data_IF_435259730852
#
_entry.id   IF_435259730852
#
_cell.length_a   1.000
_cell.length_b   1.000
_cell.length_c   1.000
_cell.angle_alpha   90.00
_cell.angle_beta   90.00
_cell.angle_gamma   90.00
#
_symmetry.space_group_name_H-M   'P 1'
#
loop_
_entity.id
_entity.type
_entity.pdbx_description
1 polymer ?
#
# COMPACT_ATOMS: atom_id res chain seq x y z
N UNK A 1 0.14 -2.22 -9.45
CA UNK A 1 0.69 -3.88 -9.01
C UNK A 1 0.59 -4.69 -8.05
N UNK A 2 1.09 -4.02 -6.81
CA UNK A 2 1.16 -4.92 -5.21
C UNK A 2 -0.23 -5.47 -5.01
N UNK A 3 -1.26 -4.37 -5.13
CA UNK A 3 -2.66 -4.30 -4.95
C UNK A 3 -3.50 -5.26 -5.47
N UNK A 4 -3.20 -4.99 -6.64
CA UNK A 4 -4.12 -5.97 -8.13
C UNK A 4 -3.77 -7.42 -7.76
N UNK A 5 -1.92 -7.64 -7.34
CA UNK A 5 -1.51 -8.69 -7.16
C UNK A 5 -2.14 -9.47 -6.03
N UNK A 6 -2.48 -8.96 -4.78
CA UNK A 6 -3.06 -9.21 -3.41
C UNK A 6 -4.65 -9.96 -4.20
N UNK A 7 -4.81 -8.66 -4.75
CA UNK A 7 -6.47 -9.12 -4.99
C UNK A 7 -6.26 -10.60 -5.76
N UNK A 8 -6.07 -10.52 -6.80
CA UNK A 8 -6.44 -11.83 -7.78
C UNK A 8 -5.84 -13.13 -6.72
N UNK A 9 -4.83 -13.14 -5.92
CA UNK A 9 -4.64 -14.53 -5.17
C UNK A 9 -5.41 -14.55 -4.43
N UNK A 10 -5.60 -13.85 -3.40
CA UNK A 10 -6.49 -13.37 -1.82
C UNK A 10 -7.25 -14.68 -1.41
N UNK A 11 -8.42 -14.84 -2.83
CA UNK A 11 -9.79 -15.85 -2.41
C UNK A 11 -8.90 -17.07 -2.67
N UNK A 12 -8.73 -17.40 -3.80
CA UNK A 12 -7.76 -18.47 -3.47
C UNK A 12 -6.88 -18.97 -3.00
N UNK A 13 -5.87 -18.23 -2.27
CA UNK A 13 -5.15 -18.67 -0.81
C UNK A 13 -5.90 -18.80 0.26
N UNK A 14 -6.99 -18.51 0.73
CA UNK A 14 -7.64 -18.59 1.59
C UNK A 14 -8.46 -19.80 1.72
N UNK A 15 -8.90 -19.83 0.44
CA UNK A 15 -9.73 -21.65 0.68
C UNK A 15 -8.65 -22.47 0.36
N UNK A 16 -7.61 -22.21 -0.59
CA UNK A 16 -6.57 -23.50 -1.09
C UNK A 16 -5.72 -23.88 -0.04
N UNK A 17 -4.78 -22.62 0.42
CA UNK A 17 -3.85 -22.86 1.57
C UNK A 17 -4.15 -22.64 3.12
N UNK A 18 -5.16 -21.86 3.29
CA UNK A 18 -5.83 -21.43 4.49
C UNK A 18 -6.68 -22.15 4.82
N UNK A 19 -7.33 -22.86 4.01
CA UNK A 19 -8.55 -24.46 4.42
C UNK A 19 -9.92 -23.21 5.00
N UNK A 20 -9.85 -22.37 4.75
CA UNK A 20 -11.00 -21.41 4.62
C UNK A 20 -12.31 -21.71 4.04
N UNK A 21 -13.48 -21.61 4.49
CA UNK A 21 -14.63 -21.93 3.98
C UNK A 21 -14.80 -20.82 2.84
N UNK A 22 -15.49 -21.35 1.98
CA UNK A 22 -15.83 -20.26 0.71
C UNK A 22 -16.56 -19.10 1.51
N UNK A 23 -17.86 -19.49 2.34
CA UNK A 23 -18.37 -18.03 2.94
C UNK A 23 -17.74 -17.36 3.93
N UNK A 24 -16.89 -17.90 4.51
CA UNK A 24 -15.43 -16.84 5.14
C UNK A 24 -14.59 -16.85 4.08
N UNK A 25 -14.18 -17.12 3.54
CA UNK A 25 -13.21 -16.31 2.15
C UNK A 25 -13.75 -15.15 1.55
N UNK A 26 -15.29 -15.59 0.79
CA UNK A 26 -15.63 -14.61 0.59
C UNK A 26 -15.92 -13.32 1.49
N UNK A 27 -16.16 -13.28 3.26
CA UNK A 27 -16.43 -12.34 4.15
C UNK A 27 -15.12 -11.53 4.10
N UNK A 28 -14.22 -12.12 3.98
CA UNK A 28 -12.46 -12.14 4.71
C UNK A 28 -12.16 -10.85 3.35
N UNK A 29 -12.36 -11.42 1.84
CA UNK A 29 -11.84 -10.76 0.79
C UNK A 29 -13.01 -9.43 0.70
N UNK A 30 -14.41 -9.71 1.20
CA UNK A 30 -15.44 -8.36 1.12
C UNK A 30 -14.91 -7.06 2.24
N UNK A 31 -14.47 -7.43 3.36
CA UNK A 31 -14.28 -6.80 4.36
C UNK A 31 -12.63 -5.99 3.91
N UNK A 32 -11.13 -6.79 3.93
CA UNK A 32 -10.26 -6.33 2.86
C UNK A 32 -10.33 -5.20 1.95
N UNK A 33 -11.29 -5.22 0.98
CA UNK A 33 -11.37 -4.76 -0.36
C UNK A 33 -11.97 -3.33 0.26
N UNK A 34 -13.25 -3.58 1.37
CA UNK A 34 -14.04 -1.96 1.62
C UNK A 34 -12.85 -1.12 2.40
N UNK A 35 -12.43 -1.64 2.99
CA UNK A 35 -11.19 -1.51 4.32
C UNK A 35 -10.12 -0.45 3.41
N UNK A 36 -9.64 -1.45 2.56
CA UNK A 36 -8.57 -0.65 1.22
C UNK A 36 -8.96 0.45 0.35
N UNK A 37 -10.20 0.27 0.29
CA UNK A 37 -11.04 1.87 -0.78
C UNK A 37 -11.25 2.72 0.41
N UNK A 38 -11.52 2.50 1.97
CA UNK A 38 -11.38 3.79 2.82
C UNK A 38 -10.86 4.35 3.24
N UNK A 39 -9.90 3.63 3.34
CA UNK A 39 -8.10 3.53 4.29
C UNK A 39 -7.45 4.92 3.20
N UNK A 40 -7.75 5.15 2.29
CA UNK A 40 -7.11 6.78 1.46
C UNK A 40 -8.21 7.65 2.16
N UNK A 41 -9.54 7.82 2.71
CA UNK A 41 -9.92 8.92 3.36
C UNK A 41 -9.40 9.36 4.49
N UNK A 42 -8.84 8.13 5.49
CA UNK A 42 -8.08 8.45 6.40
C UNK A 42 -6.76 8.95 6.43
N UNK A 43 -5.70 7.93 5.38
CA UNK A 43 -4.33 8.54 5.56
C UNK A 43 -3.92 9.78 4.51
N UNK A 44 -5.04 10.40 3.50
CA UNK A 44 -5.13 11.41 2.90
C UNK A 44 -5.22 12.56 4.08
N UNK A 45 -6.05 12.59 4.81
CA UNK A 45 -6.33 13.70 6.19
C UNK A 45 -5.11 13.66 6.96
N UNK A 46 -4.53 12.60 7.61
CA UNK A 46 -3.35 12.57 8.20
C UNK A 46 -2.20 12.78 7.50
N UNK A 47 -1.70 12.65 6.12
CA UNK A 47 -0.61 13.26 5.35
C UNK A 47 -0.69 14.94 5.50
N UNK A 48 -1.82 15.30 4.77
CA UNK A 48 -2.22 16.56 4.45
C UNK A 48 -1.77 17.29 6.05
N UNK A 49 -2.15 16.82 7.05
CA UNK A 49 -2.64 17.38 8.40
C UNK A 49 -0.55 17.16 9.63
N UNK A 50 -0.34 16.27 8.96
CA UNK A 50 0.80 15.79 9.83
C UNK A 50 2.47 14.81 9.13
N UNK A 51 2.07 14.55 7.96
CA UNK A 51 3.20 14.10 7.64
C UNK A 51 3.73 14.37 6.15
N UNK A 52 2.99 15.00 5.28
CA UNK A 52 3.12 15.48 4.32
C UNK A 52 2.99 14.24 3.09
N UNK A 53 2.70 14.81 1.77
CA UNK A 53 2.74 13.52 0.62
C UNK A 53 3.69 13.00 0.61
N UNK A 54 5.02 13.48 0.82
CA UNK A 54 6.35 12.18 0.56
C UNK A 54 6.64 11.37 1.39
N UNK A 55 6.67 12.04 2.65
CA UNK A 55 6.56 10.67 3.93
C UNK A 55 5.26 10.25 3.69
N UNK A 56 4.20 10.02 3.05
CA UNK A 56 3.17 9.37 3.31
C UNK A 56 3.07 8.35 2.43
N UNK A 57 3.75 8.84 1.07
CA UNK A 57 3.90 7.54 0.32
C UNK A 57 5.00 6.91 0.37
N UNK A 58 6.24 6.93 1.08
CA UNK A 58 7.03 6.25 1.32
C UNK A 58 6.84 5.56 2.56
N UNK A 59 6.26 5.83 3.79
CA UNK A 59 5.62 4.99 4.74
C UNK A 59 4.69 4.28 4.39
N UNK A 60 3.70 4.40 3.68
CA UNK A 60 2.18 3.55 2.81
C UNK A 60 3.13 2.72 1.78
N UNK A 61 4.38 2.78 1.43
CA UNK A 61 5.17 1.97 0.62
C UNK A 61 5.81 0.69 1.37
N UNK A 62 6.39 0.96 2.39
CA UNK A 62 6.99 0.22 3.10
C UNK A 62 5.76 -0.19 4.25
N UNK A 63 4.79 0.05 4.44
CA UNK A 63 3.85 -0.87 4.93
C UNK A 63 3.49 -1.94 4.31
N UNK A 64 2.74 -1.39 2.80
CA UNK A 64 2.59 -2.70 2.17
C UNK A 64 3.85 -3.69 1.81
N UNK A 65 4.97 -3.30 1.55
CA UNK A 65 6.00 -4.38 1.64
C UNK A 65 6.37 -5.10 2.18
N UNK A 66 6.08 -4.89 4.26
CA UNK A 66 6.01 -5.59 5.10
C UNK A 66 4.77 -6.42 4.95
N UNK A 67 3.59 -5.70 4.90
CA UNK A 67 2.46 -7.12 4.59
C UNK A 67 2.42 -7.76 3.68
N UNK A 68 2.82 -7.52 2.55
CA UNK A 68 2.97 -8.33 1.08
C UNK A 68 3.97 -9.75 2.30
N UNK A 69 5.33 -9.13 2.18
CA UNK A 69 5.85 -10.19 2.95
C UNK A 69 5.66 -10.94 4.19
N UNK A 70 5.12 -10.00 4.91
CA UNK A 70 3.46 -10.92 6.09
C UNK A 70 2.77 -12.03 5.79
N UNK A 71 2.64 -12.10 4.25
CA UNK A 71 1.43 -13.16 3.78
C UNK A 71 2.55 -13.77 3.53
N UNK A 72 3.68 -13.83 2.56
CA UNK A 72 4.52 -15.12 2.06
C UNK A 72 4.64 -15.77 3.25
N UNK A 73 5.37 -15.20 4.62
CA UNK A 73 5.29 -15.77 5.55
C UNK A 73 4.08 -16.49 6.52
N UNK A 74 2.67 -16.36 6.07
CA UNK A 74 1.56 -17.19 6.48
C UNK A 74 1.39 -17.94 5.65
N UNK A 75 2.04 -18.47 3.91
CA UNK A 75 1.93 -19.33 3.75
C UNK A 75 2.50 -20.78 4.10
N UNK A 76 3.11 -22.03 3.52
CA UNK A 76 3.27 -23.32 4.35
C UNK A 76 4.84 -23.06 4.15
N UNK A 77 5.43 -22.44 3.39
CA UNK A 77 7.11 -21.92 3.31
C UNK A 77 8.28 -21.77 4.53
N UNK A 78 7.21 -21.59 5.28
CA UNK A 78 8.16 -21.44 6.78
C UNK A 78 7.44 -22.53 7.73
N UNK A 79 6.45 -23.98 7.69
CA UNK A 79 5.88 -24.53 8.25
C UNK A 79 5.46 -24.10 9.38
N UNK A 80 4.87 -22.82 9.39
CA UNK A 80 4.27 -22.33 10.97
C UNK A 80 2.85 -23.15 11.12
N UNK A 81 2.50 -23.25 12.35
CA UNK A 81 1.20 -23.59 12.75
C UNK A 81 0.24 -22.92 12.47
N UNK A 82 -1.61 -23.12 12.32
CA UNK A 82 -2.12 -22.90 11.53
C UNK A 82 -2.27 -21.70 12.46
N UNK A 83 -2.11 -21.31 13.54
CA UNK A 83 -2.74 -19.89 14.50
C UNK A 83 -1.64 -18.93 14.35
N UNK A 84 -0.31 -19.14 14.31
CA UNK A 84 0.39 -18.47 13.52
C UNK A 84 0.60 -17.72 12.06
N UNK A 85 -0.12 -18.64 11.12
CA UNK A 85 -0.08 -18.24 10.02
C UNK A 85 -1.53 -17.98 9.58
N UNK A 86 -2.66 -17.84 10.53
CA UNK A 86 -3.71 -16.79 10.47
C UNK A 86 -3.15 -15.08 10.99
N UNK A 87 -2.74 -15.59 12.25
CA UNK A 87 -2.13 -14.08 12.71
C UNK A 87 -1.31 -13.39 11.46
N UNK A 88 -0.26 -14.05 11.09
CA UNK A 88 0.41 -13.39 10.20
C UNK A 88 0.12 -13.10 8.79
N UNK A 89 -1.69 -13.24 8.14
CA UNK A 89 -1.84 -13.14 7.52
C UNK A 89 -2.93 -12.06 7.56
N UNK A 90 -3.72 -11.56 8.80
CA UNK A 90 -4.57 -10.64 9.16
C UNK A 90 -3.59 -9.24 9.53
N UNK A 91 -2.37 -9.73 10.16
CA UNK A 91 -1.59 -8.43 10.35
C UNK A 91 -1.08 -8.19 8.84
N UNK A 92 -0.60 -8.95 7.86
CA UNK A 92 -0.17 -8.70 6.66
C UNK A 92 -1.04 -7.60 6.02
N UNK A 93 -2.39 -8.09 6.09
CA UNK A 93 -3.41 -8.07 5.34
C UNK A 93 -3.47 -5.56 5.97
N UNK A 94 -3.59 -5.72 7.40
CA UNK A 94 -3.65 -4.60 7.97
C UNK A 94 -2.74 -3.86 7.61
N UNK A 95 -1.31 -4.11 7.66
CA UNK A 95 -0.04 -3.45 6.89
C UNK A 95 -0.82 -3.04 5.07
N UNK A 96 -1.22 -3.76 4.68
CA UNK A 96 -1.10 -3.36 3.10
C UNK A 96 -2.71 -2.87 3.16
N UNK A 97 -3.90 -2.70 4.11
CA UNK A 97 -5.19 -1.40 3.82
C UNK A 97 -4.43 -0.35 4.38
N UNK A 98 -3.40 -0.68 5.92
CA UNK A 98 -3.21 1.18 6.00
C UNK A 98 -2.69 1.62 5.40
N UNK A 99 -1.82 0.71 4.71
CA UNK A 99 0.04 1.26 3.83
C UNK A 99 -0.92 2.04 2.29
N UNK A 100 -1.93 1.25 1.66
CA UNK A 100 -3.15 1.78 0.81
C UNK A 100 -3.07 2.86 0.44
N UNK A 101 -3.91 3.41 2.05
CA UNK A 101 -4.36 4.40 2.90
C UNK A 101 -3.50 6.06 2.70
N UNK A 102 -2.22 5.30 2.98
CA UNK A 102 -1.56 6.54 2.83
C UNK A 102 -0.61 6.78 1.52
N UNK A 103 -0.80 5.30 0.91
CA UNK A 103 -0.09 5.37 -0.71
C UNK A 103 -0.97 6.19 -1.78
N UNK A 104 -2.18 5.55 -2.35
CA UNK A 104 -2.93 5.77 -2.68
C UNK A 104 -3.24 7.38 -3.26
N UNK A 105 -4.13 7.93 -2.16
CA UNK A 105 -4.42 9.19 -2.34
C UNK A 105 -3.54 10.37 -2.14
N UNK A 106 -2.39 10.20 -1.78
CA UNK A 106 -1.33 10.84 -1.68
C UNK A 106 -0.19 10.99 -2.99
N UNK A 107 0.31 9.76 -3.78
CA UNK A 107 0.39 9.33 -4.88
C UNK A 107 0.13 10.91 -6.20
N UNK A 108 -1.55 10.74 -5.94
CA UNK A 108 -1.95 11.05 -7.30
C UNK A 108 -1.89 12.64 -6.64
N UNK A 109 -2.14 13.14 -5.45
CA UNK A 109 -1.60 14.41 -5.43
C UNK A 109 -0.55 14.81 -5.62
N UNK A 110 0.70 14.52 -5.41
CA UNK A 110 1.76 14.26 -6.16
C UNK A 110 1.70 14.54 -6.96
N UNK A 111 1.61 13.58 -8.27
CA UNK A 111 1.01 14.12 -9.67
C UNK A 111 0.71 15.06 -9.84
N UNK A 112 -0.39 15.44 -9.27
CA UNK A 112 -0.97 17.18 -9.54
C UNK A 112 -0.23 18.16 -9.60
N UNK A 113 0.55 18.01 -8.36
CA UNK A 113 1.40 18.93 -8.04
C UNK A 113 2.51 19.35 -8.69
N UNK A 114 3.47 18.34 -9.35
CA UNK A 114 4.06 18.44 -10.09
C UNK A 114 4.14 19.58 -11.69
N UNK A 115 2.73 20.07 -11.42
CA UNK A 115 2.37 21.11 -12.84
C UNK A 115 2.32 22.41 -12.27
N UNK A 116 1.84 23.46 -12.69
CA UNK A 116 1.92 24.28 -12.14
C UNK A 116 0.21 25.13 -12.39
N UNK A 117 -0.21 25.48 -11.87
CA UNK A 117 -1.92 26.03 -11.92
C UNK A 117 -2.04 26.39 -13.61
N UNK A 118 -3.38 25.32 -14.30
CA UNK A 118 -3.22 25.97 -15.55
C UNK A 118 -2.29 25.42 -16.51
N UNK A 119 -1.16 24.24 -16.32
CA UNK A 119 0.21 24.12 -17.03
C UNK A 119 -1.32 22.87 -18.06
N UNK A 120 -0.67 23.04 -19.18
CA UNK A 120 -1.62 22.15 -20.32
C UNK A 120 -0.88 20.57 -20.74
N UNK A 121 0.39 20.84 -19.32
CA UNK A 121 0.70 19.04 -19.43
C UNK A 121 0.27 18.54 -18.73
N UNK A 122 -0.55 18.98 -17.82
CA UNK A 122 -0.98 18.65 -16.40
C UNK A 122 -2.14 17.40 -16.89
N UNK A 123 -2.68 17.17 -17.98
CA UNK A 123 -3.74 16.10 -18.23
C UNK A 123 -2.68 14.66 -18.90
N UNK A 124 -1.84 15.23 -19.67
CA UNK A 124 -0.88 14.08 -20.03
C UNK A 124 -0.74 13.37 -19.22
N UNK A 125 -0.09 14.33 -18.13
CA UNK A 125 0.36 13.42 -17.00
C UNK A 125 -0.09 12.62 -16.38
N UNK A 126 -1.24 12.86 -15.84
CA UNK A 126 -2.56 12.28 -15.18
C UNK A 126 -2.89 11.11 -16.39
N UNK A 127 -2.89 11.29 -17.67
CA UNK A 127 -3.21 10.01 -18.49
C UNK A 127 -1.68 8.63 -18.83
N UNK A 128 -0.52 9.65 -18.31
CA UNK A 128 0.82 8.95 -18.60
C UNK A 128 0.36 7.80 -16.83
N UNK A 129 -0.01 8.91 -15.84
CA UNK A 129 0.20 8.39 -14.65
C UNK A 129 -0.79 7.11 -14.73
N UNK A 130 -2.23 6.99 -15.04
CA UNK A 130 -3.25 6.31 -15.20
C UNK A 130 -2.72 4.94 -16.10
N UNK A 131 -2.02 5.03 -17.35
CA UNK A 131 -1.53 4.41 -18.08
C UNK A 131 -1.03 3.27 -17.46
N UNK A 132 0.26 3.87 -16.61
CA UNK A 132 1.04 3.61 -15.40
C UNK A 132 0.41 2.35 -14.29
N UNK A 133 -0.79 2.78 -13.83
CA UNK A 133 -1.64 2.39 -13.59
C UNK A 133 -2.43 0.88 -13.95
N UNK A 134 -2.96 0.99 -15.14
CA UNK A 134 -3.33 -0.38 -15.99
C UNK A 134 -2.51 -1.03 -16.29
N UNK A 135 -1.42 -0.79 -16.48
CA UNK A 135 -0.31 -1.50 -16.88
C UNK A 135 0.23 -2.31 -15.49
N UNK A 136 0.22 -1.93 -14.51
CA UNK A 136 0.75 -2.75 -13.43
C UNK A 136 -0.43 -3.74 -12.97
N UNK A 137 -1.86 -2.94 -12.96
CA UNK A 137 -3.20 -3.75 -12.67
C UNK A 137 -2.61 -5.30 -13.80
N UNK A 138 -2.92 -5.17 -15.37
CA UNK A 138 -2.89 -6.45 -16.37
C UNK A 138 -1.69 -7.13 -15.40
N UNK A 139 -0.01 -6.54 -15.67
CA UNK A 139 0.85 -7.56 -14.93
C UNK A 139 0.50 -7.95 -13.87
N UNK A 140 0.00 -7.47 -12.57
CA UNK A 140 -0.47 -8.41 -11.10
C UNK A 140 -1.64 -9.25 -11.89
N UNK A 141 -2.65 -8.84 -12.64
CA UNK A 141 -3.24 -10.19 -12.86
C UNK A 141 -3.00 -11.31 -14.12
N UNK A 142 -1.99 -11.06 -14.75
CA UNK A 142 -1.75 -11.81 -16.04
C UNK A 142 -0.27 -12.36 -14.86
N UNK A 143 1.08 -11.96 -14.45
CA UNK A 143 2.01 -12.43 -14.10
C UNK A 143 2.01 -13.06 -12.59
N UNK A 144 1.31 -12.30 -11.62
CA UNK A 144 1.28 -12.37 -10.63
C UNK A 144 0.55 -13.76 -9.86
N UNK A 145 -0.70 -13.30 -10.51
CA UNK A 145 -1.96 -14.91 -10.59
C UNK A 145 -0.95 -15.92 -11.21
N UNK A 146 -0.97 -15.74 -12.02
CA UNK A 146 -0.09 -17.15 -12.88
C UNK A 146 1.28 -17.67 -11.92
N UNK A 147 2.05 -17.06 -11.70
CA UNK A 147 2.82 -17.11 -10.72
C UNK A 147 2.58 -17.94 -9.58
N UNK A 148 1.93 -17.63 -8.71
CA UNK A 148 1.03 -17.69 -7.86
C UNK A 148 0.22 -19.09 -7.88
N UNK A 149 -0.49 -19.34 -8.46
CA UNK A 149 -1.38 -20.61 -8.88
C UNK A 149 -0.38 -21.61 -9.37
N UNK A 150 0.55 -21.22 -10.30
CA UNK A 150 1.54 -22.46 -10.78
C UNK A 150 2.34 -22.86 -9.84
N UNK A 151 3.22 -22.23 -9.14
CA UNK A 151 4.28 -22.28 -8.47
C UNK A 151 4.45 -21.60 -6.97
N UNK A 152 3.21 -21.76 -6.49
CA UNK A 152 2.99 -21.23 -5.39
C UNK A 152 2.56 -20.21 -4.47
N UNK A 153 1.98 -19.83 -3.90
CA UNK A 153 0.94 -18.64 -3.52
C UNK A 153 1.94 -17.73 -2.66
N UNK A 154 3.79 -18.09 -2.06
CA UNK A 154 4.46 -17.65 -1.73
C UNK A 154 5.30 -16.98 -2.78
N UNK A 155 5.21 -17.30 -4.28
CA UNK A 155 6.04 -16.59 -5.01
C UNK A 155 5.14 -15.83 -5.69
N UNK A 156 3.88 -15.97 -5.97
CA UNK A 156 2.65 -14.79 -6.27
C UNK A 156 2.79 -13.24 -5.16
N UNK A 157 2.56 -13.49 -4.53
CA UNK A 157 2.76 -12.61 -3.06
C UNK A 157 4.11 -11.68 -2.78
N UNK A 158 5.36 -12.84 -3.21
CA UNK A 158 6.56 -12.30 -3.08
C UNK A 158 7.20 -11.06 -4.16
N UNK A 159 6.36 -11.42 -5.18
CA UNK A 159 6.55 -10.75 -6.61
C UNK A 159 5.90 -9.56 -6.38
N UNK A 160 4.99 -9.44 -5.87
CA UNK A 160 3.69 -8.45 -5.26
C UNK A 160 4.73 -7.18 -4.74
N UNK A 161 5.22 -8.31 -3.68
CA UNK A 161 6.09 -7.11 -2.35
C UNK A 161 7.48 -7.03 -2.80
N UNK A 162 7.86 -7.67 -3.95
CA UNK A 162 9.62 -7.39 -4.56
C UNK A 162 8.83 -6.13 -5.74
N UNK A 163 7.98 -5.96 -6.04
CA UNK A 163 7.19 -4.79 -7.12
C UNK A 163 6.86 -3.88 -6.13
N UNK A 164 6.42 -3.37 -5.09
CA UNK A 164 6.14 -2.43 -4.26
C UNK A 164 7.51 -2.18 -3.56
N UNK A 165 8.73 -3.23 -3.02
CA UNK A 165 9.69 -2.16 -3.39
C UNK A 165 10.70 -1.57 -4.14
N UNK A 166 10.65 -2.17 -5.49
CA UNK A 166 10.99 -1.47 -6.37
C UNK A 166 10.29 -0.54 -6.95
N UNK A 167 8.94 0.02 -6.52
CA UNK A 167 8.12 1.32 -6.68
C UNK A 167 9.03 1.88 -5.46
N UNK A 168 8.95 1.75 -4.74
CA UNK A 168 9.10 3.00 -3.28
C UNK A 168 11.07 3.35 -3.87
N UNK A 169 12.17 2.05 -4.10
CA UNK A 169 12.92 2.71 -4.08
C UNK A 169 13.41 4.00 -5.54
N UNK A 170 12.50 3.05 -7.12
CA UNK A 170 12.23 4.17 -7.90
C UNK A 170 11.60 5.62 -7.13
N UNK A 171 10.87 5.57 -6.71
CA UNK A 171 10.31 6.60 -5.83
C UNK A 171 11.43 7.27 -5.21
N UNK A 172 12.00 6.85 -3.68
CA UNK A 172 13.00 7.34 -3.09
C UNK A 172 14.18 7.95 -4.12
N UNK A 173 14.32 7.27 -4.84
CA UNK A 173 15.84 7.75 -5.97
C UNK A 173 15.19 8.83 -6.81
N UNK A 174 14.10 9.41 -6.96
CA UNK A 174 13.93 10.52 -7.93
C UNK A 174 13.01 11.64 -6.83
N UNK A 175 13.75 11.57 -5.86
CA UNK A 175 13.24 12.65 -4.47
C UNK A 175 13.52 14.08 -5.13
N UNK A 176 14.68 14.08 -5.71
CA UNK A 176 15.70 15.37 -6.56
C UNK A 176 14.84 15.78 -7.37
N UNK A 177 13.63 15.12 -8.24
CA UNK A 177 12.67 15.71 -8.91
C UNK A 177 11.50 16.37 -8.76
N UNK A 178 10.98 15.89 -7.36
CA UNK A 178 9.65 16.16 -7.08
C UNK A 178 10.07 17.26 -5.37
N UNK A 179 11.34 17.61 -5.65
CA UNK A 179 11.45 18.29 -3.99
C UNK A 179 11.04 19.86 -4.08
N UNK A 180 10.88 20.46 -5.16
CA UNK A 180 10.05 21.58 -5.31
C UNK A 180 8.43 21.41 -4.79
N UNK A 181 7.99 20.48 -4.84
CA UNK A 181 6.66 20.06 -4.62
C UNK A 181 6.46 20.29 -3.12
N UNK A 182 5.44 21.09 -2.61
CA UNK A 182 5.42 21.64 -1.71
C UNK A 182 5.00 20.27 -0.55
N UNK A 183 5.50 19.87 0.31
CA UNK A 183 5.23 18.57 1.14
C UNK A 183 3.83 18.58 2.13
N UNK A 184 3.68 19.89 2.29
CA UNK A 184 2.56 20.01 3.19
C UNK A 184 1.48 21.28 3.32
N UNK A 185 0.38 20.97 3.04
CA UNK A 185 -0.50 22.34 3.11
C UNK A 185 -0.99 21.62 5.27
N UNK A 186 0.37 22.47 5.83
CA UNK A 186 0.12 22.03 7.43
C UNK A 186 -0.62 23.44 7.79
N UNK A 187 -1.79 23.09 8.24
CA UNK A 187 -2.20 24.50 8.92
C UNK A 187 -1.28 24.75 10.37
N UNK A 188 -0.69 25.89 10.63
CA UNK A 188 0.14 26.02 11.93
C UNK A 188 0.01 25.66 12.76
N UNK A 189 -1.28 25.58 13.61
CA UNK A 189 -1.57 24.51 14.41
C UNK A 189 -0.96 23.10 14.17
N UNK A 190 -1.24 22.47 13.42
CA UNK A 190 -0.25 21.18 13.25
C UNK A 190 1.16 21.13 13.20
N UNK A 191 1.46 21.89 12.44
CA UNK A 191 3.24 22.40 13.09
C UNK A 191 3.63 22.61 14.48
N UNK A 192 3.05 23.18 14.93
CA UNK A 192 3.25 23.18 16.43
C UNK A 192 3.18 21.85 17.30
N UNK A 193 2.46 21.15 17.15
CA UNK A 193 2.06 19.93 17.69
C UNK A 193 3.23 18.78 17.12
N UNK A 194 3.91 19.47 15.88
CA UNK A 194 4.89 18.13 15.97
C UNK A 194 6.15 18.45 16.08
N UNK A 195 6.80 19.70 16.19
CA UNK A 195 7.92 20.51 16.83
C UNK A 195 8.24 20.13 18.42
N UNK A 196 7.24 19.42 19.11
CA UNK A 196 7.49 18.60 20.32
C UNK A 196 7.86 17.98 20.04
N UNK A 197 7.21 16.48 19.16
CA UNK A 197 7.57 14.95 18.94
C UNK A 197 8.82 14.70 17.94
N UNK A 198 9.48 14.16 18.27
CA UNK A 198 10.58 13.91 17.46
C UNK A 198 10.05 12.90 16.20
N UNK A 199 10.35 13.30 14.98
CA UNK A 199 9.62 12.94 13.33
C UNK A 199 9.19 11.42 13.76
N UNK A 200 10.13 10.79 13.74
CA UNK A 200 9.82 9.21 13.62
C UNK A 200 8.61 8.57 15.25
N UNK A 201 8.52 9.61 16.30
CA UNK A 201 7.81 9.30 17.34
C UNK A 201 6.58 9.08 16.49
N UNK A 202 6.17 10.30 15.93
CA UNK A 202 4.88 10.68 15.18
C UNK A 202 4.49 9.93 14.22
N UNK A 203 5.60 9.14 13.74
CA UNK A 203 4.82 8.27 12.22
C UNK A 203 4.62 6.90 13.43
N UNK A 204 5.18 6.37 14.50
CA UNK A 204 4.58 5.36 15.74
C UNK A 204 3.50 5.32 15.80
N UNK A 205 3.30 6.81 16.27
CA UNK A 205 2.12 6.76 17.22
C UNK A 205 0.89 6.94 16.48
N UNK A 206 0.89 7.24 14.47
CA UNK A 206 0.00 7.77 13.75
C UNK A 206 -0.45 6.52 13.56
N UNK A 207 0.78 5.35 13.02
CA UNK A 207 0.60 3.93 12.87
C UNK A 207 -0.03 3.14 13.77
N UNK A 208 -0.28 3.39 15.07
CA UNK A 208 -1.32 2.21 16.19
C UNK A 208 -2.30 2.87 16.39
N UNK A 209 -2.53 4.33 15.76
CA UNK A 209 -4.07 4.86 16.28
C UNK A 209 -4.95 4.35 14.89
N UNK A 210 -4.55 3.68 13.81
CA UNK A 210 -4.88 3.48 12.92
C UNK A 210 -4.53 1.60 12.75
N UNK A 211 -4.37 1.13 13.87
CA UNK A 211 -4.85 -0.60 14.43
C UNK A 211 -6.12 -0.43 14.69
N UNK A 212 -7.60 -1.17 14.37
CA UNK A 212 -8.56 -1.20 15.45
C UNK A 212 -8.07 -2.45 16.71
#
# INVERSE_FOLDING_TARGET
FCYYGMRALLTLFLIESMMKGNSEAFLIYGAYTALVYAAPILGGRLADKYLGYQYAIMLGAILMSIGEFLIVASTDLLGFETAMRDSLMYIGMGGLIIGNGYFKANISTIVGKLYEDGDPRRDSGFTIFYIGINIGALLATTVVAVVGQKYGFEYGFGLAGLGMLAGLFIFWGGRKKYEHVPNINVTEAGHKQLLFMPRYKSITVLSLLLIP
#
